data_IF_736553224226
#
_entry.id   IF_736553224226
#
_cell.length_a   1.000
_cell.length_b   1.000
_cell.length_c   1.000
_cell.angle_alpha   90.00
_cell.angle_beta   90.00
_cell.angle_gamma   90.00
#
_symmetry.space_group_name_H-M   'P 1'
#
loop_
_entity.id
_entity.type
_entity.pdbx_description
1 polymer ?
#
# COMPACT_ATOMS: atom_id res chain seq x y z
N UNK A 1 16.52 -6.98 1.97
CA UNK A 1 15.04 -7.17 1.87
C UNK A 1 14.89 -5.51 1.06
N UNK A 2 15.88 -4.52 1.04
CA UNK A 2 15.42 -3.33 -0.11
C UNK A 2 15.40 -4.05 -1.87
N UNK A 3 16.63 -4.36 -1.67
CA UNK A 3 16.38 -5.51 -3.60
C UNK A 3 15.41 -5.37 -3.97
N UNK A 4 14.06 -6.31 -3.41
CA UNK A 4 13.06 -6.36 -3.25
C UNK A 4 11.87 -5.55 -3.60
N UNK A 5 11.83 -4.80 -3.26
CA UNK A 5 11.45 -3.06 -2.68
C UNK A 5 11.76 -2.72 -3.66
N UNK A 6 12.99 -2.43 -4.27
CA UNK A 6 13.38 -1.86 -5.92
C UNK A 6 12.90 -2.63 -6.75
N UNK A 7 12.79 -3.92 -6.73
CA UNK A 7 12.21 -4.93 -7.76
C UNK A 7 10.76 -4.44 -7.96
N UNK A 8 10.06 -4.16 -7.23
CA UNK A 8 8.72 -4.61 -7.23
C UNK A 8 8.53 -2.99 -7.63
N UNK A 9 8.67 -2.41 -7.32
CA UNK A 9 8.71 -0.45 -8.06
C UNK A 9 8.95 -0.57 -9.72
N UNK A 10 10.41 -1.20 -10.25
CA UNK A 10 10.62 -1.49 -10.99
C UNK A 10 10.01 -2.18 -12.08
N UNK A 11 9.58 -3.07 -11.80
CA UNK A 11 8.41 -4.07 -12.70
C UNK A 11 7.19 -3.50 -12.42
N UNK A 12 6.56 -2.09 -11.85
CA UNK A 12 5.52 -1.87 -11.96
C UNK A 12 4.50 -2.42 -11.29
N UNK A 13 5.15 -3.28 -10.34
CA UNK A 13 4.11 -3.65 -8.87
C UNK A 13 3.20 -2.99 -8.16
N UNK A 14 3.73 -1.46 -8.14
CA UNK A 14 2.74 -0.42 -6.92
C UNK A 14 1.89 -0.02 -7.46
N UNK A 15 1.60 0.28 -9.01
CA UNK A 15 0.26 0.79 -9.50
C UNK A 15 -0.83 -0.81 -9.80
N UNK A 16 0.18 -2.06 -9.31
CA UNK A 16 -1.25 -2.99 -9.49
C UNK A 16 -1.70 -3.07 -8.22
N UNK A 17 -0.70 -3.18 -7.26
CA UNK A 17 -1.44 -3.00 -5.69
C UNK A 17 -2.06 -2.02 -5.19
N UNK A 18 -1.89 -0.84 -5.46
CA UNK A 18 -2.53 0.37 -5.18
C UNK A 18 -4.00 0.27 -6.24
N UNK A 19 -4.29 -0.27 -7.40
CA UNK A 19 -5.47 -0.86 -8.04
C UNK A 19 -6.45 -1.83 -7.17
N UNK A 20 -5.74 -2.80 -6.30
CA UNK A 20 -6.17 -3.97 -5.78
C UNK A 20 -6.82 -3.33 -4.41
N UNK A 21 -7.11 -1.72 -4.12
CA UNK A 21 -7.27 -1.31 -2.83
C UNK A 21 -8.93 -1.13 -2.97
N UNK A 22 -9.52 -1.16 -4.28
CA UNK A 22 -10.90 -1.47 -4.55
C UNK A 22 -11.22 -2.56 -4.99
N UNK A 23 -10.80 -3.64 -4.61
CA UNK A 23 -10.94 -4.77 -4.84
C UNK A 23 -12.15 -5.15 -3.69
N UNK A 24 -13.14 -6.50 -3.94
CA UNK A 24 -14.45 -6.63 -3.06
C UNK A 24 -13.86 -6.95 -2.07
N UNK A 25 -13.30 -8.11 -2.52
CA UNK A 25 -12.74 -8.78 -1.23
C UNK A 25 -11.89 -8.34 0.02
N UNK A 26 -12.21 -8.12 1.41
CA UNK A 26 -11.10 -8.20 2.80
C UNK A 26 -9.57 -8.99 2.37
N UNK A 27 -9.58 -10.00 2.06
CA UNK A 27 -8.26 -10.86 2.09
C UNK A 27 -7.28 -9.52 0.86
N UNK A 28 -7.95 -9.53 -0.06
CA UNK A 28 -7.18 -9.09 -1.23
C UNK A 28 -6.82 -7.32 -0.94
N UNK A 29 -7.68 -6.95 0.11
CA UNK A 29 -7.11 -5.59 0.77
C UNK A 29 -6.11 -5.70 1.67
N UNK A 30 -6.34 -6.51 2.50
CA UNK A 30 -5.05 -7.05 3.46
C UNK A 30 -3.95 -6.99 2.73
N UNK A 31 -3.88 -8.23 1.50
CA UNK A 31 -2.39 -8.27 1.17
C UNK A 31 -2.00 -7.17 0.24
N UNK A 32 -2.83 -6.71 -0.33
CA UNK A 32 -2.48 -5.33 -0.94
C UNK A 32 -1.96 -4.39 -0.28
N UNK A 33 -2.60 -4.28 0.96
CA UNK A 33 -2.02 -2.86 1.96
C UNK A 33 -0.94 -3.41 2.70
N UNK A 34 -1.00 -4.65 3.46
CA UNK A 34 0.22 -5.17 3.63
C UNK A 34 1.68 -5.29 2.87
N UNK A 35 1.25 -5.72 1.85
CA UNK A 35 2.38 -5.58 1.03
C UNK A 35 3.13 -3.80 0.49
N UNK A 36 1.92 -3.03 0.27
CA UNK A 36 2.44 -1.50 0.89
C UNK A 36 3.01 -1.14 1.52
N UNK A 37 2.43 -1.67 2.92
CA UNK A 37 3.37 -1.18 3.96
C UNK A 37 4.75 -1.51 3.92
N UNK A 38 4.88 -2.91 3.25
CA UNK A 38 6.37 -3.04 3.41
C UNK A 38 7.15 -2.94 2.63
N UNK A 39 6.76 -2.38 1.66
CA UNK A 39 7.38 -1.48 0.47
C UNK A 39 8.17 -0.22 0.69
N UNK A 40 6.83 -0.05 1.50
CA UNK A 40 7.08 1.83 1.99
C UNK A 40 7.53 1.95 2.88
N UNK A 41 8.27 0.79 3.75
CA UNK A 41 9.17 0.77 5.13
C UNK A 41 10.41 1.06 4.74
N UNK A 42 11.09 2.07 5.24
CA UNK A 42 12.61 2.28 5.57
C UNK A 42 12.91 3.98 5.35
N UNK A 43 14.25 4.35 4.90
CA UNK A 43 14.82 5.43 4.34
C UNK A 43 14.65 5.82 2.84
N UNK A 44 14.30 4.55 2.20
CA UNK A 44 13.99 5.02 0.54
C UNK A 44 12.98 5.48 0.28
N UNK A 45 13.24 6.99 -0.62
CA UNK A 45 11.72 7.72 -0.57
C UNK A 45 11.20 7.34 -2.11
N UNK A 46 11.63 6.61 -3.08
CA UNK A 46 11.41 6.56 -4.23
C UNK A 46 10.45 5.27 -4.66
N UNK A 47 9.92 4.62 -3.27
CA UNK A 47 9.02 3.64 -3.19
C UNK A 47 7.62 4.30 -2.54
N UNK A 48 7.89 5.52 -2.08
CA UNK A 48 6.89 6.43 -1.24
C UNK A 48 6.42 7.17 -1.97
N UNK A 49 7.51 7.87 -2.91
CA UNK A 49 7.18 8.68 -4.30
C UNK A 49 6.16 8.07 -5.04
N UNK A 50 6.01 6.86 -5.38
CA UNK A 50 5.84 5.82 -6.49
C UNK A 50 4.31 5.31 -5.98
N UNK A 51 4.00 4.98 -5.17
CA UNK A 51 2.72 5.29 -3.91
C UNK A 51 2.09 6.30 -3.79
N UNK A 52 2.70 7.37 -4.10
CA UNK A 52 2.07 8.63 -4.10
C UNK A 52 1.68 8.98 -5.70
N UNK A 53 2.53 8.77 -6.38
CA UNK A 53 1.99 9.00 -7.80
C UNK A 53 0.73 8.55 -8.47
N UNK A 54 0.81 6.95 -7.56
CA UNK A 54 0.10 6.12 -9.03
C UNK A 54 -1.57 6.07 -7.74
N UNK A 55 -1.71 7.63 -7.14
CA UNK A 55 -2.86 8.08 -5.96
C UNK A 55 -3.22 6.92 -5.33
N UNK A 56 -2.02 6.27 -4.21
CA UNK A 56 -1.77 5.31 -3.40
C UNK A 56 -2.47 6.31 -2.28
N UNK A 57 -2.36 7.49 -1.94
CA UNK A 57 -2.50 8.00 -0.61
C UNK A 57 -4.31 8.01 -0.58
N UNK A 58 -5.03 8.75 -1.49
CA UNK A 58 -6.19 8.76 -1.52
C UNK A 58 -7.20 7.06 -1.33
N UNK A 59 -6.26 6.24 -2.12
CA UNK A 59 -7.08 4.89 -2.24
C UNK A 59 -6.87 4.52 -0.54
N UNK A 60 -6.01 4.29 -0.15
CA UNK A 60 -5.53 4.28 1.32
C UNK A 60 -6.70 4.79 2.23
N UNK A 61 -6.81 6.14 1.56
CA UNK A 61 -7.64 6.92 2.81
C UNK A 61 -9.10 6.80 2.27
N UNK A 62 -9.54 6.38 0.61
CA UNK A 62 -10.97 5.84 0.35
C UNK A 62 -11.68 4.16 1.28
N UNK A 63 -10.47 3.56 1.40
CA UNK A 63 -10.58 2.26 1.94
C UNK A 63 -10.65 2.38 3.45
N UNK A 64 -9.95 2.89 4.34
CA UNK A 64 -9.87 3.69 5.50
C UNK A 64 -11.30 3.86 5.84
N UNK A 65 -12.28 4.66 5.49
CA UNK A 65 -13.65 4.86 5.71
C UNK A 65 -14.43 3.97 5.50
N UNK A 66 -13.91 2.90 4.58
CA UNK A 66 -15.25 2.13 4.54
C UNK A 66 -14.95 0.46 5.54
N UNK A 67 -13.56 0.48 6.22
CA UNK A 67 -12.91 -0.77 6.90
C UNK A 67 -13.86 -0.33 8.41
N UNK A 68 -14.34 -1.80 8.75
CA UNK A 68 -15.15 -1.69 9.73
C UNK A 68 -14.18 -2.70 10.44
N UNK A 69 -13.39 -3.21 10.41
CA UNK A 69 -12.57 -4.50 11.39
C UNK A 69 -10.99 -3.68 11.53
N UNK A 70 -10.75 -4.35 12.76
CA UNK A 70 -9.60 -3.30 13.37
C UNK A 70 -8.40 -3.72 13.03
N UNK A 71 -7.57 -5.03 12.33
CA UNK A 71 -6.97 -5.42 11.68
C UNK A 71 -6.60 -4.76 10.07
N UNK A 72 -7.35 -4.63 9.46
CA UNK A 72 -7.42 -3.93 8.27
C UNK A 72 -7.29 -2.80 8.43
N UNK A 73 -8.13 -1.95 9.69
CA UNK A 73 -7.41 -0.57 9.98
C UNK A 73 -5.73 -0.50 10.57
N UNK A 74 -5.62 -1.35 10.96
CA UNK A 74 -4.23 -0.73 11.54
C UNK A 74 -3.27 -1.43 10.64
N UNK A 75 -3.42 -1.98 9.98
CA UNK A 75 -2.70 -1.92 8.27
C UNK A 75 -2.59 -0.47 7.31
N UNK A 76 -4.11 -0.28 7.53
CA UNK A 76 -4.29 1.03 6.38
C UNK A 76 -3.14 2.32 6.91
N UNK A 77 -3.38 2.16 8.38
CA UNK A 77 -2.76 3.44 8.91
C UNK A 77 -1.63 3.49 9.14
N UNK A 78 -1.21 2.01 8.90
CA UNK A 78 0.73 1.45 9.48
C UNK A 78 1.33 1.94 7.85
N UNK A 79 0.43 1.53 7.07
CA UNK A 79 0.41 2.03 5.66
C UNK A 79 0.79 3.53 5.09
N UNK A 80 0.12 4.52 5.34
CA UNK A 80 0.14 5.86 5.48
C UNK A 80 0.92 6.39 6.19
N UNK A 81 0.92 5.48 7.67
CA UNK A 81 2.22 6.25 8.57
C UNK A 81 3.48 6.19 8.10
N UNK A 82 4.28 4.91 7.25
CA UNK A 82 5.15 4.70 6.48
C UNK A 82 5.40 6.05 4.81
N UNK A 83 4.39 6.82 4.78
CA UNK A 83 4.45 7.49 3.45
C UNK A 83 5.06 8.64 4.04
#
# INVERSE_FOLDING_TARGET
NDKVKTDVRKLKGIPVLVGLLDHPKKEVHLGACGALKNISFGRDQDNKIAIKNCDGVPALVRLLRKARDMDLTEVITGTLWNL
#
